data_IF_027555499867
#
_entry.id   IF_027555499867
#
_cell.length_a   1.000
_cell.length_b   1.000
_cell.length_c   1.000
_cell.angle_alpha   90.00
_cell.angle_beta   90.00
_cell.angle_gamma   90.00
#
_symmetry.space_group_name_H-M   'P 1'
#
loop_
_entity.id
_entity.type
_entity.pdbx_description
1 polymer ?
#
# COMPACT_ATOMS: atom_id res chain seq x y z
N UNK A 1 -25.79 23.47 -4.24
CA UNK A 1 -25.08 24.58 -5.18
C UNK A 1 -24.88 23.72 -6.19
N UNK A 2 -25.31 23.42 -7.23
CA UNK A 2 -24.35 22.74 -8.65
C UNK A 2 -23.49 24.05 -9.24
N UNK A 3 -22.20 23.37 -9.50
CA UNK A 3 -21.60 24.28 -9.67
C UNK A 3 -21.53 23.66 -11.31
N UNK A 4 -21.18 24.72 -12.19
CA UNK A 4 -21.06 24.84 -13.28
C UNK A 4 -20.04 23.51 -13.74
N UNK A 5 -20.12 22.73 -14.73
CA UNK A 5 -19.04 21.60 -15.07
C UNK A 5 -17.74 21.78 -15.38
N UNK A 6 -17.45 23.60 -15.79
CA UNK A 6 -16.26 24.29 -15.96
C UNK A 6 -15.90 24.40 -14.26
N UNK A 7 -16.40 24.81 -13.48
CA UNK A 7 -15.63 25.07 -11.55
C UNK A 7 -15.58 23.89 -11.08
N UNK A 8 -15.79 22.90 -11.20
CA UNK A 8 -15.49 21.89 -10.49
C UNK A 8 -14.24 21.47 -11.15
N UNK A 9 -13.21 21.32 -12.65
CA UNK A 9 -11.70 20.98 -12.51
C UNK A 9 -10.94 22.34 -12.49
N UNK A 10 -11.87 23.66 -12.05
CA UNK A 10 -10.80 24.73 -11.31
C UNK A 10 -10.48 24.29 -10.12
N UNK A 11 -12.34 23.85 -9.47
CA UNK A 11 -11.41 23.65 -7.40
C UNK A 11 -10.78 22.59 -7.69
N UNK A 12 -10.80 21.60 -8.61
CA UNK A 12 -9.63 20.67 -8.28
C UNK A 12 -8.44 20.82 -8.35
N UNK A 13 -7.90 21.30 -9.51
CA UNK A 13 -6.89 22.13 -9.89
C UNK A 13 -6.24 23.13 -8.70
N UNK A 14 -7.08 23.97 -8.10
CA UNK A 14 -7.09 24.77 -6.87
C UNK A 14 -6.58 23.99 -5.74
N UNK A 15 -6.99 22.64 -5.54
CA UNK A 15 -6.60 22.05 -4.93
C UNK A 15 -5.51 21.16 -4.62
N UNK A 16 -5.38 20.59 -5.66
CA UNK A 16 -4.06 20.18 -6.18
C UNK A 16 -2.73 20.84 -6.13
N UNK A 17 -2.90 22.26 -6.46
CA UNK A 17 -1.66 23.41 -6.51
C UNK A 17 -1.35 23.47 -5.05
N UNK A 18 -2.81 24.02 -4.01
CA UNK A 18 -2.85 24.59 -2.84
C UNK A 18 -1.79 23.18 -2.06
N UNK A 19 -2.22 22.33 -2.44
CA UNK A 19 -1.57 20.73 -1.47
C UNK A 19 -0.05 21.25 -1.75
N UNK A 20 0.43 20.91 -3.31
CA UNK A 20 1.65 21.12 -3.86
C UNK A 20 2.14 21.81 -2.93
N UNK A 21 2.07 23.36 -3.09
CA UNK A 21 2.72 24.68 -2.14
C UNK A 21 2.55 25.06 -0.68
N UNK A 22 1.63 24.02 -0.23
CA UNK A 22 1.68 24.19 1.39
C UNK A 22 2.53 23.51 2.37
N UNK A 23 2.59 21.99 1.55
CA UNK A 23 3.11 20.49 2.16
C UNK A 23 4.17 20.42 1.10
N UNK A 24 5.80 20.42 1.63
CA UNK A 24 6.51 19.89 1.23
C UNK A 24 6.61 18.54 1.10
N UNK A 25 5.86 17.87 2.08
CA UNK A 25 6.04 16.09 2.45
C UNK A 25 5.52 15.26 1.53
N UNK A 26 6.07 14.92 0.61
CA UNK A 26 5.76 13.98 -0.65
C UNK A 26 4.33 12.85 -0.08
N UNK A 27 4.43 12.12 1.10
CA UNK A 27 3.77 11.40 1.96
C UNK A 27 2.30 11.90 1.98
N UNK A 28 2.40 13.01 3.24
CA UNK A 28 1.13 13.95 3.19
C UNK A 28 0.60 13.91 1.97
N UNK A 29 1.18 14.91 1.06
CA UNK A 29 0.58 15.56 -0.06
C UNK A 29 0.11 13.97 -0.89
N UNK A 30 0.51 12.75 -1.34
CA UNK A 30 0.21 11.77 -1.52
C UNK A 30 -1.41 11.22 -0.70
N UNK A 31 -1.26 11.40 0.32
CA UNK A 31 -2.53 11.12 1.41
C UNK A 31 -3.74 11.90 0.82
N UNK A 32 -3.16 13.32 0.82
CA UNK A 32 -4.16 14.42 0.44
C UNK A 32 -5.27 14.43 -1.11
N UNK A 33 -4.12 14.39 -2.02
CA UNK A 33 -4.10 14.50 -3.56
C UNK A 33 -5.36 13.23 -3.69
N UNK A 34 -5.08 11.57 -2.97
CA UNK A 34 -6.07 10.50 -2.64
C UNK A 34 -7.74 11.16 -2.58
N UNK A 35 -7.74 11.57 -1.16
CA UNK A 35 -8.90 12.49 -0.67
C UNK A 35 -9.25 13.27 -1.91
N UNK A 36 -8.39 14.33 -2.71
CA UNK A 36 -8.98 15.50 -3.76
C UNK A 36 -9.72 14.59 -4.47
N UNK A 37 -8.64 13.62 -5.61
CA UNK A 37 -9.68 13.02 -6.66
C UNK A 37 -10.76 12.35 -6.18
N UNK A 38 -10.84 11.12 -5.28
CA UNK A 38 -11.81 10.73 -4.74
C UNK A 38 -13.34 11.74 -4.82
N UNK A 39 -13.05 12.62 -3.66
CA UNK A 39 -14.08 13.75 -3.22
C UNK A 39 -14.64 14.58 -4.89
N UNK A 40 -13.14 14.71 -5.54
CA UNK A 40 -13.77 15.45 -6.68
C UNK A 40 -14.73 14.94 -7.56
N UNK A 41 -14.70 13.48 -7.90
CA UNK A 41 -15.39 12.48 -8.44
C UNK A 41 -15.59 12.80 -10.13
N UNK A 42 -14.84 12.84 -10.51
CA UNK A 42 -13.98 13.70 -11.82
C UNK A 42 -14.63 12.10 -12.91
N UNK A 43 -15.72 12.62 -13.64
CA UNK A 43 -16.04 10.79 -14.95
C UNK A 43 -14.57 11.31 -16.15
N UNK A 44 -14.74 10.21 -16.96
CA UNK A 44 -14.10 10.52 -17.73
C UNK A 44 -13.75 11.31 -18.70
N UNK A 45 -15.02 11.74 -19.23
CA UNK A 45 -14.38 13.20 -19.89
C UNK A 45 -14.05 14.76 -19.49
N UNK A 46 -14.53 14.58 -17.88
CA UNK A 46 -13.47 15.68 -17.13
C UNK A 46 -12.19 15.63 -16.78
N UNK A 47 -12.05 14.30 -16.94
CA UNK A 47 -10.33 13.57 -16.80
C UNK A 47 -9.88 14.14 -17.84
N UNK A 48 -10.37 13.78 -18.94
CA UNK A 48 -9.71 14.08 -20.44
C UNK A 48 -9.84 15.37 -20.60
N UNK A 49 -10.91 15.87 -20.57
CA UNK A 49 -10.44 17.71 -20.00
C UNK A 49 -9.53 18.17 -19.73
N UNK A 50 -9.82 17.87 -18.14
CA UNK A 50 -8.39 17.81 -17.24
C UNK A 50 -7.34 17.57 -18.03
N UNK A 51 -7.04 16.43 -18.30
CA UNK A 51 -5.34 16.25 -18.83
C UNK A 51 -5.19 17.28 -19.93
N UNK A 52 -6.32 17.63 -20.69
CA UNK A 52 -5.52 18.36 -21.93
C UNK A 52 -5.39 20.02 -21.17
N UNK A 53 -6.03 20.73 -20.21
CA UNK A 53 -6.04 22.50 -19.90
C UNK A 53 -5.07 21.98 -18.38
N UNK A 54 -4.64 21.09 -18.24
CA UNK A 54 -3.57 21.21 -16.94
C UNK A 54 -2.44 19.80 -16.99
N UNK A 55 -1.97 20.11 -18.06
CA UNK A 55 -0.70 18.89 -18.80
C UNK A 55 0.27 19.13 -17.12
N UNK A 56 0.57 20.31 -16.95
CA UNK A 56 1.89 20.25 -15.92
C UNK A 56 1.62 19.55 -14.45
N UNK A 57 0.05 19.68 -14.07
CA UNK A 57 -0.56 19.06 -13.12
C UNK A 57 -0.30 17.63 -13.05
N UNK A 58 -1.11 17.09 -14.10
CA UNK A 58 -0.66 15.79 -14.12
C UNK A 58 0.12 14.93 -14.75
N UNK A 59 1.20 15.60 -14.77
CA UNK A 59 3.23 15.45 -14.63
C UNK A 59 2.93 15.41 -13.46
N UNK A 60 3.05 15.85 -12.43
CA UNK A 60 3.74 16.25 -11.29
C UNK A 60 2.55 14.83 -10.61
N UNK A 61 1.27 14.47 -10.68
CA UNK A 61 0.36 13.68 -10.34
C UNK A 61 1.31 12.51 -10.49
N UNK A 62 1.57 12.27 -11.75
CA UNK A 62 2.18 11.14 -12.17
C UNK A 62 3.80 10.37 -11.85
N UNK A 63 4.32 11.68 -11.56
CA UNK A 63 5.67 11.36 -11.11
C UNK A 63 5.14 10.69 -9.44
N UNK A 64 4.11 11.28 -8.93
CA UNK A 64 3.66 10.93 -7.52
C UNK A 64 3.25 9.33 -7.51
N UNK A 65 2.52 9.58 -8.47
CA UNK A 65 1.51 7.71 -8.29
C UNK A 65 2.83 6.65 -8.70
N UNK A 66 3.99 7.42 -9.42
CA UNK A 66 5.35 6.13 -10.07
C UNK A 66 5.83 5.98 -8.34
N UNK A 67 6.35 6.71 -7.78
CA UNK A 67 6.63 6.73 -6.64
C UNK A 67 6.01 5.94 -5.55
N UNK A 68 5.10 5.85 -5.49
CA UNK A 68 4.01 5.48 -4.40
C UNK A 68 4.06 3.92 -4.80
N UNK A 69 3.35 3.32 -6.17
CA UNK A 69 3.88 2.31 -6.89
C UNK A 69 5.08 1.37 -5.96
N UNK A 70 6.30 2.23 -6.31
CA UNK A 70 6.83 1.47 -6.32
C UNK A 70 6.94 1.43 -4.28
N UNK A 71 6.96 2.33 -3.96
CA UNK A 71 7.54 2.60 -2.26
C UNK A 71 6.19 1.16 -1.40
N UNK A 72 5.14 1.27 -2.23
CA UNK A 72 4.16 0.07 -2.05
C UNK A 72 4.72 -1.35 -2.30
N UNK A 73 5.25 -0.97 -3.31
CA UNK A 73 5.93 -2.44 -3.77
C UNK A 73 7.05 -3.19 -2.93
N UNK A 74 7.88 -2.08 -2.41
CA UNK A 74 9.07 -2.27 -1.61
C UNK A 74 8.15 -2.56 -0.21
N UNK A 75 7.36 -1.80 0.48
CA UNK A 75 7.00 -2.28 2.01
C UNK A 75 5.84 -3.77 1.60
N UNK A 76 5.40 -3.77 0.46
CA UNK A 76 5.04 -5.64 0.44
C UNK A 76 5.71 -6.52 0.54
N UNK A 77 6.59 -5.91 -0.18
CA UNK A 77 7.95 -7.24 -0.26
C UNK A 77 8.42 -7.64 1.26
N UNK A 78 9.14 -6.48 1.92
CA UNK A 78 9.65 -6.72 3.25
C UNK A 78 8.73 -7.16 4.35
N UNK A 79 6.92 -6.88 4.08
CA UNK A 79 5.98 -7.27 5.16
C UNK A 79 6.25 -8.94 4.60
N UNK A 80 6.20 -9.43 3.17
CA UNK A 80 6.11 -10.67 2.81
C UNK A 80 7.59 -11.37 3.13
N UNK A 81 8.34 -10.74 3.16
CA UNK A 81 9.89 -11.66 3.35
C UNK A 81 9.62 -11.56 5.34
N UNK A 82 9.16 -10.55 5.91
CA UNK A 82 9.40 -10.54 7.27
C UNK A 82 8.64 -11.99 7.85
N UNK A 83 7.28 -11.65 7.49
CA UNK A 83 6.30 -12.96 7.17
C UNK A 83 6.66 -14.73 7.11
N UNK A 84 7.69 -14.34 5.99
CA UNK A 84 8.18 -15.87 5.73
C UNK A 84 9.02 -16.11 6.01
N UNK A 85 10.26 -14.87 6.34
CA UNK A 85 11.42 -16.11 7.62
C UNK A 85 10.73 -16.29 8.74
N UNK A 86 9.70 -15.43 9.64
CA UNK A 86 9.20 -15.57 10.78
C UNK A 86 8.44 -17.12 10.83
N UNK A 87 8.08 -17.44 9.86
CA UNK A 87 7.05 -18.33 9.52
C UNK A 87 8.13 -19.79 9.33
N UNK A 88 9.13 -19.42 8.47
CA UNK A 88 10.40 -20.41 8.21
C UNK A 88 11.17 -20.96 9.40
N UNK A 89 11.44 -19.88 10.43
CA UNK A 89 11.88 -19.96 11.89
C UNK A 89 11.06 -20.64 12.12
N UNK A 90 9.91 -20.76 12.98
CA UNK A 90 8.92 -21.44 13.71
C UNK A 90 8.57 -22.82 12.92
N UNK A 91 8.43 -23.01 11.93
CA UNK A 91 8.26 -24.27 10.97
C UNK A 91 9.75 -25.02 11.62
N UNK A 92 11.49 -24.50 11.52
CA UNK A 92 12.55 -24.85 11.48
C UNK A 92 12.70 -25.53 13.17
N UNK A 93 12.22 -24.81 13.89
CA UNK A 93 12.28 -25.11 15.29
C UNK A 93 11.18 -25.88 15.87
N UNK A 94 10.17 -25.68 15.45
CA UNK A 94 9.54 -27.29 15.77
C UNK A 94 9.55 -28.51 15.44
N UNK A 95 10.01 -28.66 14.23
CA UNK A 95 11.08 -29.53 13.18
C UNK A 95 11.70 -30.31 14.51
N UNK A 96 13.52 -29.48 14.78
CA UNK A 96 13.69 -29.26 15.59
C UNK A 96 13.78 -30.15 16.79
N UNK A 97 12.34 -29.36 17.48
CA UNK A 97 12.43 -30.13 18.95
C UNK A 97 11.44 -31.57 18.35
N UNK A 98 10.38 -31.44 17.85
CA UNK A 98 10.10 -32.72 17.44
C UNK A 98 11.22 -34.21 16.98
N UNK A 99 12.06 -33.23 16.82
CA UNK A 99 13.32 -34.69 16.66
C UNK A 99 13.87 -34.91 17.95
N UNK A 100 14.01 -34.15 18.42
CA UNK A 100 15.00 -33.98 19.86
C UNK A 100 14.34 -35.00 20.86
N UNK A 101 12.88 -34.34 20.87
CA UNK A 101 11.82 -35.24 21.09
C UNK A 101 11.88 -36.66 20.41
N UNK A 102 11.93 -37.16 19.67
CA UNK A 102 11.89 -38.29 19.13
C UNK A 102 13.21 -39.04 19.58
N UNK A 103 14.69 -38.92 19.51
CA UNK A 103 15.26 -39.38 19.69
C UNK A 103 15.56 -39.58 21.54
N UNK A 104 14.77 -38.71 22.09
CA UNK A 104 14.94 -38.94 23.84
C UNK A 104 14.14 -40.11 24.16
N UNK A 105 12.67 -40.01 23.71
CA UNK A 105 11.35 -40.44 23.90
C UNK A 105 10.88 -41.49 23.22
N UNK A 106 11.48 -42.10 21.41
CA UNK A 106 11.36 -42.48 20.79
C UNK A 106 9.88 -42.38 20.30
N UNK A 107 9.06 -42.78 19.25
CA UNK A 107 7.73 -42.08 18.42
C UNK A 107 7.14 -41.62 19.16
N UNK A 108 6.98 -40.31 18.87
CA UNK A 108 6.02 -39.43 19.51
C UNK A 108 4.61 -39.78 18.77
N UNK A 109 3.58 -39.49 19.44
CA UNK A 109 2.18 -39.94 19.30
C UNK A 109 1.68 -39.00 18.31
N UNK A 110 0.53 -38.71 17.66
CA UNK A 110 0.33 -37.85 16.45
C UNK A 110 0.01 -36.52 17.10
N UNK A 111 -0.83 -36.52 18.74
CA UNK A 111 -1.39 -35.21 19.29
C UNK A 111 0.00 -34.27 19.46
N UNK A 112 1.46 -34.95 20.11
CA UNK A 112 2.34 -34.30 19.98
C UNK A 112 3.26 -33.45 18.70
N UNK A 113 2.58 -34.26 17.50
CA UNK A 113 3.23 -33.34 16.56
C UNK A 113 2.22 -31.84 16.23
N UNK A 114 0.81 -32.04 16.56
CA UNK A 114 0.02 -30.89 16.75
C UNK A 114 0.41 -30.27 17.39
N UNK A 115 0.48 -30.36 18.81
CA UNK A 115 0.76 -29.14 19.73
C UNK A 115 1.75 -28.69 19.65
N UNK A 116 2.95 -28.90 18.89
CA UNK A 116 4.17 -28.44 18.71
C UNK A 116 4.15 -27.35 17.12
N UNK A 117 3.22 -28.22 16.32
CA UNK A 117 2.94 -27.21 15.56
C UNK A 117 1.95 -26.18 15.25
N UNK A 118 1.00 -25.99 16.56
CA UNK A 118 0.12 -25.63 16.40
C UNK A 118 0.88 -24.08 17.40
N UNK A 119 1.62 -24.37 17.86
CA UNK A 119 2.76 -23.20 18.92
C UNK A 119 3.22 -22.09 17.96
#
# INVERSE_FOLDING_TARGET
>A
MAFAQDGKLEVYTMAVRGLTDLKPDPERQLKYLDFIDIYAALDENERIVYRQRYPEEVAEMTRFAERFIEKGREEGLEQGLERGVEKGIRQGEAHMLLRLLNLRFGVLPQSAHEHVESA
#
